data_IF_649957756553
#
_entry.id   IF_649957756553
#
_cell.length_a   1.000
_cell.length_b   1.000
_cell.length_c   1.000
_cell.angle_alpha   90.00
_cell.angle_beta   90.00
_cell.angle_gamma   90.00
#
_symmetry.space_group_name_H-M   'P 1'
#
loop_
_entity.id
_entity.type
_entity.pdbx_description
1 polymer ?
#
# COMPACT_ATOMS: atom_id res chain seq x y z
N UNK A 1 -20.97 3.58 -19.17
CA UNK A 1 -20.81 4.12 -17.55
C UNK A 1 -19.76 5.18 -17.90
N UNK A 2 -20.15 6.37 -18.08
CA UNK A 2 -18.57 7.70 -18.35
C UNK A 2 -18.33 8.37 -16.84
N UNK A 3 -18.20 8.05 -16.55
CA UNK A 3 -17.80 8.42 -15.18
C UNK A 3 -16.24 7.98 -14.14
N UNK A 4 -15.97 8.82 -12.86
CA UNK A 4 -14.68 8.35 -12.14
C UNK A 4 -15.27 6.58 -11.67
N UNK A 5 -15.69 6.13 -11.40
CA UNK A 5 -16.21 4.93 -10.77
C UNK A 5 -16.03 3.92 -11.90
N UNK A 6 -16.84 3.73 -12.96
CA UNK A 6 -16.31 3.21 -14.70
C UNK A 6 -14.86 3.72 -15.42
N UNK A 7 -14.27 4.20 -15.07
CA UNK A 7 -12.79 4.78 -15.15
C UNK A 7 -11.81 3.83 -14.13
N UNK A 8 -12.50 3.52 -12.86
CA UNK A 8 -11.92 2.47 -11.72
C UNK A 8 -12.13 0.81 -12.30
N UNK A 9 -13.32 0.61 -12.94
CA UNK A 9 -14.08 -0.51 -13.15
C UNK A 9 -13.26 -0.86 -13.72
N UNK A 10 -12.80 -0.19 -15.10
CA UNK A 10 -12.56 -0.59 -16.27
C UNK A 10 -10.96 -0.71 -15.91
N UNK A 11 -10.09 0.19 -15.32
CA UNK A 11 -8.36 -0.15 -14.47
C UNK A 11 -8.14 -1.46 -13.85
N UNK A 12 -9.04 -1.53 -12.79
CA UNK A 12 -9.13 -2.84 -12.01
C UNK A 12 -9.19 -3.86 -12.85
N UNK A 13 -10.40 -3.86 -13.96
CA UNK A 13 -10.13 -4.92 -14.59
C UNK A 13 -8.98 -5.96 -15.72
N UNK A 14 -8.09 -4.98 -15.99
CA UNK A 14 -7.08 -4.86 -16.52
C UNK A 14 -6.43 -6.50 -16.60
N UNK A 15 -6.11 -7.48 -17.21
CA UNK A 15 -5.31 -8.44 -16.91
C UNK A 15 -3.92 -8.30 -16.30
N UNK A 16 -3.92 -9.36 -15.38
CA UNK A 16 -2.37 -9.97 -14.54
C UNK A 16 -1.46 -10.66 -15.00
N UNK A 17 -0.33 -11.05 -14.71
CA UNK A 17 0.13 -11.98 -14.31
C UNK A 17 -0.45 -13.34 -13.62
N UNK A 18 -0.45 -14.53 -14.04
CA UNK A 18 -1.43 -15.09 -13.63
C UNK A 18 -0.73 -15.80 -12.47
N UNK A 19 0.73 -15.65 -11.71
CA UNK A 19 1.17 -16.07 -10.42
C UNK A 19 0.78 -15.10 -9.98
N UNK A 20 0.48 -13.67 -9.94
CA UNK A 20 0.26 -12.68 -9.17
C UNK A 20 -1.27 -12.82 -8.87
N UNK A 21 -1.69 -13.24 -9.57
CA UNK A 21 -3.87 -13.68 -9.59
C UNK A 21 -4.07 -14.84 -8.25
N UNK A 22 -2.60 -16.44 -8.71
CA UNK A 22 -2.89 -17.04 -8.22
C UNK A 22 -2.32 -16.53 -6.41
N UNK A 23 -1.36 -15.94 -6.37
CA UNK A 23 -0.69 -15.72 -5.00
C UNK A 23 -1.81 -15.30 -4.22
N UNK A 24 -2.75 -13.91 -4.89
CA UNK A 24 -4.05 -13.36 -4.79
C UNK A 24 -4.82 -14.47 -3.94
N UNK A 25 -5.26 -15.21 -4.49
CA UNK A 25 -5.87 -16.36 -4.21
C UNK A 25 -5.42 -16.87 -2.91
N UNK A 26 -4.37 -17.46 -2.96
CA UNK A 26 -3.95 -17.76 -1.74
C UNK A 26 -3.64 -17.17 -0.72
N UNK A 27 -3.52 -15.64 -0.75
CA UNK A 27 -3.58 -14.89 0.57
C UNK A 27 -5.43 -14.61 0.74
N UNK A 28 -5.91 -14.47 -0.21
CA UNK A 28 -7.73 -14.65 0.50
C UNK A 28 -7.98 -15.87 1.16
N UNK A 29 -7.53 -16.93 0.90
CA UNK A 29 -7.81 -18.22 1.38
C UNK A 29 -7.58 -18.24 3.07
N UNK A 30 -6.69 -18.08 3.45
CA UNK A 30 -6.78 -18.16 4.88
C UNK A 30 -8.10 -17.55 5.68
N UNK A 31 -8.68 -16.40 5.06
CA UNK A 31 -9.89 -15.38 6.04
C UNK A 31 -11.24 -16.11 5.55
N UNK A 32 -11.07 -16.80 4.30
CA UNK A 32 -12.69 -17.55 3.96
C UNK A 32 -13.80 -16.26 3.86
N UNK A 33 -14.69 -16.70 4.39
CA UNK A 33 -15.82 -15.45 4.11
C UNK A 33 -15.47 -14.08 4.64
N UNK A 34 -14.65 -13.75 5.50
CA UNK A 34 -14.03 -12.17 6.10
C UNK A 34 -13.42 -11.75 4.17
N UNK A 35 -12.62 -12.38 3.79
CA UNK A 35 -11.96 -12.08 2.20
C UNK A 35 -12.91 -11.20 1.23
N UNK A 36 -13.10 -10.37 1.11
CA UNK A 36 -13.73 -9.65 0.47
C UNK A 36 -13.28 -9.24 -1.50
N UNK A 37 -11.84 -8.69 -1.56
CA UNK A 37 -11.24 -8.67 -2.40
C UNK A 37 -9.67 -8.11 -2.33
N UNK A 38 -8.65 -8.98 -3.00
CA UNK A 38 -7.14 -8.58 -3.00
C UNK A 38 -6.64 -7.19 -4.36
N UNK A 39 -6.56 -6.21 -4.31
CA UNK A 39 -5.72 -5.46 -5.26
C UNK A 39 -4.37 -5.40 -5.18
N UNK A 40 -3.91 -5.62 -6.08
CA UNK A 40 -2.48 -5.65 -6.71
C UNK A 40 -1.87 -4.17 -7.12
N UNK A 41 -0.66 -3.64 -6.49
CA UNK A 41 -0.48 -2.29 -7.04
C UNK A 41 1.40 -2.23 -7.21
N UNK A 42 2.00 -1.46 -7.26
CA UNK A 42 3.42 -1.18 -7.23
C UNK A 42 3.92 -0.92 -8.14
N UNK A 43 5.45 -0.87 -8.01
CA UNK A 43 6.29 -1.10 -9.30
C UNK A 43 6.24 -2.07 -10.03
N UNK A 44 5.91 -3.07 -9.44
CA UNK A 44 6.02 -4.46 -10.52
C UNK A 44 5.16 -3.73 -11.57
N UNK A 45 3.38 -3.71 -10.77
CA UNK A 45 2.17 -3.43 -12.13
C UNK A 45 3.19 -2.80 -13.46
N UNK A 46 4.00 -1.88 -12.71
CA UNK A 46 4.30 -0.64 -13.87
C UNK A 46 5.06 -1.70 -14.81
N UNK A 47 6.38 -2.10 -14.10
CA UNK A 47 7.34 -3.22 -14.90
C UNK A 47 7.34 -4.23 -15.72
N UNK A 48 6.05 -4.71 -15.30
CA UNK A 48 5.26 -5.89 -15.92
C UNK A 48 6.69 -7.30 -15.52
N UNK A 49 7.46 -7.18 -14.92
CA UNK A 49 8.74 -7.91 -14.23
C UNK A 49 8.08 -8.69 -12.91
N UNK A 50 7.72 -10.12 -12.89
CA UNK A 50 7.28 -10.59 -11.60
C UNK A 50 9.18 -11.20 -11.32
N UNK A 51 9.52 -12.14 -11.86
CA UNK A 51 10.90 -12.55 -11.43
C UNK A 51 11.36 -11.43 -10.81
N UNK A 52 12.07 -12.18 -9.34
CA UNK A 52 12.60 -11.90 -8.40
C UNK A 52 12.29 -10.73 -7.86
N UNK A 53 11.06 -9.79 -8.32
CA UNK A 53 10.34 -8.53 -7.67
C UNK A 53 9.44 -9.31 -6.47
N UNK A 54 9.82 -8.29 -5.38
CA UNK A 54 8.27 -8.39 -3.86
C UNK A 54 7.21 -7.87 -4.30
N UNK A 55 6.43 -8.74 -5.09
CA UNK A 55 5.20 -8.27 -5.20
C UNK A 55 4.37 -7.34 -4.01
N UNK A 56 3.65 -6.32 -4.27
CA UNK A 56 2.76 -5.38 -3.47
C UNK A 56 0.83 -5.70 -3.52
N UNK A 57 0.47 -6.18 -2.37
CA UNK A 57 -1.04 -6.56 -2.44
C UNK A 57 -1.87 -5.67 -1.28
N UNK A 58 -3.11 -5.46 -1.12
CA UNK A 58 -3.85 -4.83 -0.13
C UNK A 58 -4.65 -6.49 -0.16
N UNK A 59 -5.01 -6.51 0.50
CA UNK A 59 -6.35 -7.84 1.25
C UNK A 59 -7.33 -6.38 1.95
N UNK A 60 -8.54 -7.14 1.18
CA UNK A 60 -9.69 -5.91 1.75
C UNK A 60 -10.75 -6.72 2.95
N UNK A 61 -10.99 -6.75 3.84
CA UNK A 61 -11.59 -7.54 4.33
C UNK A 61 -13.34 -6.81 4.68
N UNK A 62 -14.11 -8.34 5.51
CA UNK A 62 -15.47 -7.02 5.77
C UNK A 62 -15.27 -6.44 6.90
N UNK A 63 -14.72 -6.73 8.04
CA UNK A 63 -13.99 -6.39 9.04
C UNK A 63 -12.92 -7.56 9.76
N UNK A 64 -12.24 -6.28 10.73
CA UNK A 64 -10.82 -7.12 11.38
C UNK A 64 -11.26 -8.00 12.28
N UNK A 65 -12.66 -7.96 12.73
CA UNK A 65 -13.00 -9.54 14.14
C UNK A 65 -13.14 -10.37 13.05
N UNK A 66 -13.56 -10.79 12.28
CA UNK A 66 -14.29 -11.65 11.16
C UNK A 66 -12.53 -12.20 10.68
N UNK A 67 -12.00 -11.37 10.29
CA UNK A 67 -10.57 -11.56 10.16
C UNK A 67 -9.58 -11.91 10.59
N UNK A 68 -9.24 -11.80 12.16
CA UNK A 68 -8.77 -12.29 13.16
C UNK A 68 -9.01 -12.53 14.52
N UNK A 69 -10.57 -12.63 14.32
CA UNK A 69 -11.14 -13.14 15.44
C UNK A 69 -10.85 -11.60 16.43
N UNK A 70 -11.46 -12.46 17.94
CA UNK A 70 -11.52 -11.02 18.55
C UNK A 70 -10.02 -10.84 19.36
N UNK A 71 -9.10 -11.15 18.82
CA UNK A 71 -7.34 -10.83 19.40
C UNK A 71 -7.10 -9.04 19.11
N UNK A 72 -5.50 -9.37 19.52
CA UNK A 72 -4.89 -7.93 19.40
C UNK A 72 -4.60 -6.89 18.26
N UNK A 73 -4.58 -8.29 17.23
CA UNK A 73 -4.45 -8.10 16.08
C UNK A 73 -5.40 -7.37 15.64
N UNK A 74 -6.91 -7.75 15.48
CA UNK A 74 -8.00 -6.43 14.87
C UNK A 74 -8.13 -5.25 15.70
N UNK A 75 -8.16 -5.07 17.23
CA UNK A 75 -7.22 -4.19 17.72
C UNK A 75 -6.27 -2.90 17.17
N UNK A 76 -5.11 -3.63 16.70
CA UNK A 76 -4.35 -2.75 16.33
C UNK A 76 -4.36 -2.59 15.19
N UNK A 77 -5.26 -3.14 14.04
CA UNK A 77 -5.27 -2.65 12.90
C UNK A 77 -6.27 -1.60 12.65
N UNK A 78 -7.12 -1.63 13.90
CA UNK A 78 -8.49 -0.69 13.81
C UNK A 78 -7.68 0.59 14.26
N UNK A 79 -6.87 0.68 15.58
CA UNK A 79 -5.86 1.59 15.75
C UNK A 79 -5.20 2.68 14.89
N UNK A 80 -4.38 1.77 14.00
CA UNK A 80 -3.10 1.73 12.84
C UNK A 80 -3.38 0.94 11.95
N UNK A 81 -4.18 1.10 10.91
CA UNK A 81 -4.65 0.52 9.53
C UNK A 81 -3.07 0.94 8.74
N UNK A 82 -3.18 -0.02 7.66
CA UNK A 82 -3.00 -1.46 7.84
C UNK A 82 -2.12 -2.52 8.84
N UNK A 83 -2.05 -3.40 9.03
CA UNK A 83 -1.39 -4.54 9.33
C UNK A 83 -0.79 -5.44 8.11
N UNK A 84 0.65 -5.05 8.10
CA UNK A 84 1.24 -5.62 6.91
C UNK A 84 2.04 -7.35 7.20
N UNK A 85 1.97 -7.80 6.37
CA UNK A 85 2.61 -9.28 6.74
C UNK A 85 3.10 -9.68 5.27
N UNK A 86 4.52 -10.58 5.15
CA UNK A 86 5.04 -11.57 4.09
C UNK A 86 4.09 -12.31 3.71
N UNK A 87 4.38 -12.99 2.76
CA UNK A 87 3.83 -14.15 1.80
C UNK A 87 4.70 -14.76 1.00
N UNK A 88 4.96 -16.00 0.91
CA UNK A 88 5.81 -16.17 -0.27
C UNK A 88 5.45 -17.94 -0.12
N UNK A 89 4.73 -18.28 -1.98
CA UNK A 89 4.28 -19.49 -2.19
C UNK A 89 4.56 -19.32 -3.92
N UNK A 90 4.86 -20.81 -4.11
CA UNK A 90 5.29 -21.14 -5.83
C UNK A 90 6.25 -19.74 -6.15
N UNK A 91 7.34 -19.38 -5.45
CA UNK A 91 8.49 -18.85 -6.50
C UNK A 91 8.36 -17.24 -6.10
N UNK A 92 6.89 -17.23 -5.78
CA UNK A 92 6.63 -15.91 -5.32
C UNK A 92 6.36 -15.15 -3.82
N UNK A 93 7.58 -13.96 -4.33
CA UNK A 93 7.93 -13.16 -2.58
C UNK A 93 6.23 -12.18 -2.70
N UNK A 94 6.01 -11.90 -1.77
CA UNK A 94 5.06 -11.00 -1.79
C UNK A 94 5.09 -10.27 -0.50
N UNK A 95 4.41 -8.66 -0.18
CA UNK A 95 3.74 -8.61 1.14
C UNK A 95 2.46 -7.95 1.00
N UNK A 96 1.76 -8.21 1.53
CA UNK A 96 0.34 -7.94 2.09
C UNK A 96 -0.44 -6.71 3.06
N UNK A 97 -1.39 -6.00 3.19
CA UNK A 97 -1.65 -4.85 3.66
C UNK A 97 -2.96 -5.38 3.91
N UNK A 98 -3.62 -5.49 4.97
CA UNK A 98 -4.87 -5.81 5.26
C UNK A 98 -5.69 -4.30 5.79
N UNK A 99 -6.90 -4.11 5.55
CA UNK A 99 -7.71 -3.43 5.51
C UNK A 99 -9.22 -3.85 5.72
N UNK A 100 -10.18 -3.10 6.22
CA UNK A 100 -11.78 -3.16 6.50
C UNK A 100 -12.16 -2.70 5.27
N UNK A 101 -13.33 -2.73 4.68
CA UNK A 101 -14.16 -2.47 3.45
C UNK A 101 -13.87 -0.41 4.05
N UNK A 102 -14.68 -0.67 5.27
CA UNK A 102 -14.49 0.21 5.99
C UNK A 102 -13.96 1.23 5.99
N UNK A 103 -12.55 1.06 6.31
CA UNK A 103 -11.26 1.47 6.78
C UNK A 103 -10.56 2.19 5.66
N UNK A 104 -11.02 1.05 4.22
CA UNK A 104 -11.20 1.41 2.90
C UNK A 104 -11.67 2.74 2.51
N UNK A 105 -12.95 2.41 2.49
CA UNK A 105 -14.01 3.87 2.17
C UNK A 105 -13.16 5.18 2.64
N UNK A 106 -13.44 4.94 4.34
CA UNK A 106 -13.04 6.21 5.38
C UNK A 106 -11.46 6.48 4.28
N UNK A 107 -10.28 5.85 4.56
CA UNK A 107 -9.18 6.34 4.12
C UNK A 107 -8.73 6.45 2.58
N UNK A 108 -9.80 6.30 1.72
CA UNK A 108 -9.65 6.89 0.52
C UNK A 108 -10.49 8.42 0.21
N UNK A 109 -11.44 8.20 1.40
CA UNK A 109 -11.82 9.72 0.93
C UNK A 109 -11.39 10.82 1.60
N UNK A 110 -11.85 12.07 1.56
CA UNK A 110 -10.89 13.57 1.61
C UNK A 110 -10.76 13.79 2.84
N UNK A 111 -11.40 12.82 3.84
CA UNK A 111 -11.61 13.90 5.43
C UNK A 111 -10.06 12.76 5.60
N UNK A 112 -9.72 11.87 5.30
CA UNK A 112 -8.07 10.85 5.40
C UNK A 112 -7.28 12.13 6.83
N UNK A 113 -6.78 11.37 7.97
CA UNK A 113 -6.27 12.32 8.32
C UNK A 113 -4.86 11.72 8.23
N UNK A 114 -4.40 10.86 7.15
CA UNK A 114 -3.21 10.33 7.05
C UNK A 114 -3.38 10.17 5.25
N UNK A 115 -2.00 10.07 4.24
CA UNK A 115 -1.92 9.91 2.81
C UNK A 115 -1.75 8.53 2.33
N UNK A 116 -1.62 7.63 3.16
CA UNK A 116 -1.06 6.44 3.17
C UNK A 116 -2.11 5.24 1.52
N UNK A 117 -3.10 5.75 1.95
CA UNK A 117 -4.05 5.13 1.32
C UNK A 117 -4.89 5.74 -0.03
N UNK A 118 -5.46 6.93 0.36
CA UNK A 118 -5.73 7.30 -1.13
C UNK A 118 -4.70 8.00 -1.93
N UNK A 119 -3.20 7.89 -1.70
CA UNK A 119 -2.31 8.40 -2.41
C UNK A 119 -2.13 7.24 -2.88
N UNK A 120 -2.16 5.99 -2.59
CA UNK A 120 -1.78 4.58 -3.29
C UNK A 120 -3.14 4.47 -4.28
N UNK A 121 -4.41 4.55 -3.87
CA UNK A 121 -5.21 4.49 -4.78
C UNK A 121 -6.03 5.41 -5.78
N UNK A 122 -4.85 6.43 -5.46
CA UNK A 122 -4.78 7.65 -6.99
C UNK A 122 -4.07 6.99 -7.93
N UNK A 123 -3.57 5.98 -8.07
CA UNK A 123 -2.78 5.21 -8.89
C UNK A 123 -3.43 4.17 -9.61
N UNK A 124 -2.96 3.70 -10.69
CA UNK A 124 -3.29 2.32 -11.62
C UNK A 124 -3.17 1.01 -10.30
N UNK A 125 -4.22 0.58 -10.36
CA UNK A 125 -4.24 -0.64 -9.39
C UNK A 125 -5.32 -1.82 -9.93
N UNK A 126 -5.10 -2.99 -9.57
CA UNK A 126 -5.72 -4.51 -10.32
C UNK A 126 -6.62 -5.37 -9.21
N UNK A 127 -8.04 -5.24 -9.87
CA UNK A 127 -8.58 -6.30 -8.49
C UNK A 127 -8.05 -7.41 -9.05
N UNK A 128 -7.64 -8.08 -8.50
CA UNK A 128 -6.45 -9.66 -8.84
C UNK A 128 -7.59 -10.53 -8.10
N UNK A 129 -8.03 -11.15 -6.93
CA UNK A 129 -9.32 -11.83 -6.72
C UNK A 129 -10.38 -11.12 -5.98
N UNK A 130 -11.54 -11.00 -6.11
CA UNK A 130 -12.95 -10.81 -5.16
C UNK A 130 -13.54 -12.00 -4.84
N UNK A 131 -14.60 -11.89 -3.82
CA UNK A 131 -15.11 -13.39 -3.20
C UNK A 131 -16.71 -13.13 -4.15
N UNK A 132 -16.91 -11.78 -4.28
CA UNK A 132 -18.36 -11.84 -5.27
C UNK A 132 -18.78 -10.41 -5.90
N UNK A 133 -19.64 -10.24 -6.72
CA UNK A 133 -19.53 -9.02 -7.62
C UNK A 133 -19.82 -7.93 -6.84
N UNK A 134 -20.08 -7.98 -5.05
CA UNK A 134 -20.51 -7.08 -3.99
C UNK A 134 -19.78 -6.31 -3.96
N UNK A 135 -18.40 -7.07 -3.48
CA UNK A 135 -17.16 -6.64 -3.11
C UNK A 135 -16.46 -5.94 -4.02
N UNK A 136 -16.16 -6.66 -5.15
CA UNK A 136 -15.90 -5.72 -6.59
C UNK A 136 -16.63 -4.26 -6.30
N UNK A 137 -17.87 -3.73 -6.50
CA UNK A 137 -18.53 -3.01 -6.55
C UNK A 137 -18.42 -1.85 -5.21
N UNK A 138 -18.61 -2.67 -3.95
CA UNK A 138 -17.62 -1.63 -2.86
C UNK A 138 -16.41 -1.09 -3.43
N UNK A 139 -15.05 -2.17 -3.31
CA UNK A 139 -13.91 -1.84 -3.67
C UNK A 139 -14.31 -0.26 -5.03
N UNK A 140 -14.67 -0.54 -5.52
CA UNK A 140 -14.86 0.66 -6.86
C UNK A 140 -15.18 1.93 -6.50
N UNK A 141 -16.56 1.52 -5.68
CA UNK A 141 -16.41 2.77 -4.64
C UNK A 141 -16.02 3.74 -3.57
N UNK A 142 -15.38 2.81 -3.16
CA UNK A 142 -14.26 2.88 -2.07
C UNK A 142 -13.16 4.08 -2.76
N UNK A 143 -12.33 3.23 -3.67
CA UNK A 143 -11.14 3.53 -5.09
C UNK A 143 -11.41 4.76 -5.26
N UNK A 144 -12.35 4.75 -6.15
CA UNK A 144 -12.77 6.02 -6.83
C UNK A 144 -12.91 7.22 -6.44
N UNK A 145 -12.67 7.58 -5.00
CA UNK A 145 -12.50 8.64 -4.17
C UNK A 145 -11.42 9.30 -4.16
N UNK A 146 -10.65 8.73 -4.24
CA UNK A 146 -8.88 8.74 -3.66
C UNK A 146 -8.52 9.97 -5.26
N UNK A 147 -8.26 10.15 -6.38
CA UNK A 147 -7.88 10.67 -7.69
C UNK A 147 -9.01 12.18 -6.92
N UNK A 148 -10.01 12.18 -6.67
CA UNK A 148 -10.93 13.73 -5.57
C UNK A 148 -10.03 13.81 -4.77
N UNK A 149 -9.43 13.18 -3.82
CA UNK A 149 -8.91 13.63 -2.64
C UNK A 149 -7.62 14.03 -2.72
N UNK A 150 -6.51 13.55 -3.68
CA UNK A 150 -5.40 14.41 -3.89
C UNK A 150 -5.79 15.29 -4.93
N UNK A 151 -6.41 15.66 -5.77
CA UNK A 151 -6.79 16.80 -5.84
C UNK A 151 -7.26 17.90 -5.04
N UNK A 152 -8.14 17.35 -4.58
CA UNK A 152 -8.78 17.98 -3.61
C UNK A 152 -7.34 19.20 -2.17
N UNK A 153 -6.52 18.05 -2.27
CA UNK A 153 -4.97 18.31 -1.14
C UNK A 153 -3.92 19.03 -2.32
N UNK A 154 -4.42 19.33 -3.70
CA UNK A 154 -2.94 20.13 -4.65
C UNK A 154 -3.74 21.17 -4.99
N UNK A 155 -3.02 22.36 -5.00
CA UNK A 155 -3.01 23.64 -5.42
C UNK A 155 -3.55 23.77 -7.05
N UNK A 156 -4.63 24.28 -7.55
CA UNK A 156 -4.66 24.57 -9.04
C UNK A 156 -3.45 25.39 -9.08
N UNK A 157 -3.12 25.29 -10.19
CA UNK A 157 -2.42 26.52 -11.02
C UNK A 157 -2.94 27.10 -12.36
N UNK A 158 -2.74 28.61 -12.48
CA UNK A 158 -3.70 28.99 -13.87
C UNK A 158 -2.97 28.31 -14.85
N UNK A 159 -3.66 28.15 -16.13
CA UNK A 159 -2.62 27.99 -17.05
C UNK A 159 -1.86 26.84 -17.52
N UNK A 160 -1.45 25.68 -16.22
CA UNK A 160 -0.88 24.46 -15.95
C UNK A 160 -1.60 23.15 -16.82
N UNK A 161 -0.32 22.54 -17.35
CA UNK A 161 -1.17 21.42 -17.91
C UNK A 161 -1.87 20.65 -16.68
N UNK A 162 -2.82 19.60 -17.29
CA UNK A 162 -3.59 18.69 -16.22
C UNK A 162 -3.04 17.94 -15.53
N UNK A 163 -1.76 17.10 -16.32
CA UNK A 163 -1.22 16.34 -15.56
C UNK A 163 -0.08 17.05 -14.55
N UNK A 164 -0.02 17.89 -14.92
CA UNK A 164 1.09 18.40 -13.69
C UNK A 164 0.82 18.84 -12.23
N UNK A 165 -0.76 19.15 -12.20
CA UNK A 165 -1.00 19.07 -10.91
C UNK A 165 -1.54 17.62 -10.20
N UNK A 166 -1.72 16.63 -10.81
CA UNK A 166 -1.39 14.86 -10.61
C UNK A 166 0.26 14.72 -10.22
N UNK A 167 1.43 16.04 -10.63
CA UNK A 167 2.56 15.27 -10.34
C UNK A 167 3.04 15.70 -8.90
N UNK A 168 2.45 17.39 -9.02
CA UNK A 168 2.74 17.73 -7.76
C UNK A 168 1.98 17.29 -6.53
N UNK A 169 0.14 16.69 -6.57
CA UNK A 169 -0.20 15.89 -5.80
C UNK A 169 0.97 14.95 -4.99
N UNK A 170 1.32 14.37 -6.23
CA UNK A 170 1.72 12.74 -5.79
C UNK A 170 3.41 14.06 -4.91
N UNK A 171 4.22 14.39 -5.40
CA UNK A 171 5.10 15.20 -5.03
C UNK A 171 4.91 15.54 -3.67
N UNK A 172 3.84 16.08 -3.36
CA UNK A 172 3.77 16.19 -1.43
C UNK A 172 3.14 15.07 -0.93
N UNK A 173 2.42 14.13 -1.52
CA UNK A 173 2.09 12.47 -0.58
C UNK A 173 3.54 11.95 -0.50
N UNK A 174 4.60 12.36 -1.55
CA UNK A 174 6.18 11.74 -0.91
C UNK A 174 7.06 12.00 0.27
N UNK A 175 6.44 13.70 0.02
CA UNK A 175 6.94 14.44 1.49
C UNK A 175 6.56 14.04 2.45
N UNK A 176 5.33 13.39 2.57
CA UNK A 176 4.14 13.71 3.83
C UNK A 176 4.52 11.97 4.88
N UNK A 177 5.36 11.14 4.51
CA UNK A 177 5.86 9.99 4.83
C UNK A 177 7.33 9.84 5.24
N UNK A 178 7.99 8.49 5.80
CA UNK A 178 9.09 8.47 5.87
C UNK A 178 9.29 7.02 4.90
N UNK A 179 10.18 7.74 3.92
CA UNK A 179 10.28 6.90 2.30
C UNK A 179 12.14 6.40 3.12
N UNK A 180 12.37 4.92 3.01
CA UNK A 180 13.72 4.45 2.63
C UNK A 180 14.10 4.78 1.26
N UNK A 181 13.57 4.70 0.30
CA UNK A 181 13.60 5.07 -1.19
C UNK A 181 13.86 6.30 -1.43
N UNK A 182 15.39 6.06 -1.86
CA UNK A 182 15.76 7.72 -2.55
C UNK A 182 15.40 8.06 -3.96
N UNK A 183 14.78 7.57 -4.35
CA UNK A 183 14.53 7.37 -6.06
C UNK A 183 13.28 7.50 -6.64
N UNK A 184 12.46 7.27 -6.13
CA UNK A 184 11.11 7.06 -7.04
C UNK A 184 10.92 8.33 -7.32
N UNK A 185 10.70 8.39 -8.16
CA UNK A 185 10.14 10.13 -9.32
C UNK A 185 8.62 10.45 -8.68
N UNK A 186 7.89 10.66 -8.44
CA UNK A 186 6.63 10.98 -8.24
C UNK A 186 5.99 11.02 -9.60
N UNK A 187 6.72 11.62 -10.53
CA UNK A 187 6.25 12.04 -12.26
C UNK A 187 6.43 10.82 -12.48
N UNK A 188 6.80 9.71 -12.42
CA UNK A 188 7.23 8.35 -12.94
C UNK A 188 5.40 7.45 -13.12
N UNK A 189 4.96 8.37 -11.89
CA UNK A 189 3.39 7.25 -11.44
C UNK A 189 2.09 8.19 -12.43
N UNK A 190 2.17 9.39 -12.73
CA UNK A 190 1.58 9.94 -14.21
C UNK A 190 2.22 9.40 -15.28
N UNK A 191 3.51 9.67 -15.53
CA UNK A 191 4.12 9.03 -16.89
C UNK A 191 3.67 7.38 -17.09
N UNK A 192 3.08 6.97 -15.89
CA UNK A 192 2.94 5.76 -16.64
C UNK A 192 1.47 5.37 -17.05
N UNK A 193 1.11 6.18 -16.76
CA UNK A 193 -1.17 6.05 -17.53
C UNK A 193 -1.66 7.84 -17.76
N UNK A 194 -0.46 8.31 -18.74
CA UNK A 194 -1.27 9.74 -18.76
C UNK A 194 -2.40 10.22 -19.13
N UNK A 195 -2.82 8.74 -20.33
CA UNK A 195 -4.13 9.36 -20.33
C UNK A 195 -5.06 9.06 -19.59
N UNK A 196 -4.90 8.09 -18.46
CA UNK A 196 -6.03 7.58 -17.59
C UNK A 196 -6.17 8.95 -16.21
N UNK A 197 -4.96 9.40 -16.08
CA UNK A 197 -5.35 11.04 -15.59
C UNK A 197 -5.62 11.89 -16.28
N UNK A 198 -5.86 11.96 -17.55
CA UNK A 198 -6.49 12.93 -18.28
C UNK A 198 -7.97 12.84 -18.01
N UNK A 199 -8.24 11.83 -18.93
CA UNK A 199 -9.49 11.14 -18.59
C UNK A 199 -10.09 11.16 -17.08
N UNK A 200 -9.41 10.44 -16.10
CA UNK A 200 -9.67 11.36 -14.78
C UNK A 200 -10.51 12.43 -14.01
N UNK A 201 -9.04 13.56 -14.89
CA UNK A 201 -9.30 14.77 -14.30
C UNK A 201 -10.36 15.65 -15.15
N UNK A 202 -10.92 15.40 -16.16
CA UNK A 202 -12.01 15.32 -17.24
C UNK A 202 -13.21 14.76 -16.82
N UNK A 203 -13.47 13.66 -16.05
CA UNK A 203 -14.54 12.98 -16.12
C UNK A 203 -14.90 13.43 -14.09
N UNK A 204 -13.69 14.03 -13.18
CA UNK A 204 -13.83 14.83 -12.03
C UNK A 204 -14.03 15.90 -12.29
N UNK A 205 -14.11 16.88 -13.44
CA UNK A 205 -14.10 18.50 -13.30
C UNK A 205 -13.36 19.10 -12.91
N UNK A 206 -13.85 20.14 -12.22
CA UNK A 206 -12.95 21.20 -11.67
C UNK A 206 -13.31 20.34 -10.18
N UNK A 207 -12.21 20.34 -8.95
CA UNK A 207 -12.51 19.49 -7.74
C UNK A 207 -11.38 21.10 -6.93
N UNK A 208 -12.45 21.76 -6.62
CA UNK A 208 -12.38 22.96 -5.60
C UNK A 208 -11.10 22.38 -4.23
N UNK A 209 -10.04 23.31 -4.40
CA UNK A 209 -8.76 23.07 -3.05
C UNK A 209 -9.44 23.19 -2.05
N UNK A 210 -9.21 22.06 -1.16
CA UNK A 210 -9.64 22.25 0.50
C UNK A 210 -8.83 23.71 1.18
N UNK A 211 -10.01 24.60 2.11
CA UNK A 211 -9.23 25.44 2.42
C UNK A 211 -8.44 25.28 3.76
N UNK A 212 -6.91 26.03 3.60
CA UNK A 212 -5.53 26.12 4.28
C UNK A 212 -4.88 24.74 4.25
N UNK A 213 -4.66 24.75 3.06
CA UNK A 213 -3.98 23.88 2.23
C UNK A 213 -2.30 23.53 3.13
N UNK A 214 -1.82 24.34 3.57
CA UNK A 214 -0.55 24.36 4.17
C UNK A 214 -0.50 23.76 5.58
N UNK A 215 -1.48 24.34 6.22
CA UNK A 215 -2.32 23.92 7.55
C UNK A 215 -2.41 22.57 7.57
N UNK A 216 -3.47 22.05 6.49
CA UNK A 216 -3.43 20.55 6.39
C UNK A 216 -2.30 19.90 5.51
N UNK A 217 -1.65 20.50 5.22
CA UNK A 217 -0.43 19.48 5.21
C UNK A 217 0.74 19.35 6.19
N UNK A 218 1.11 20.60 6.42
CA UNK A 218 1.85 20.36 8.13
C UNK A 218 1.09 19.65 9.05
N UNK A 219 -0.06 18.93 9.08
CA UNK A 219 -0.74 18.17 9.79
C UNK A 219 -0.52 16.94 9.54
N UNK A 220 -1.15 16.37 8.10
CA UNK A 220 -0.97 15.28 7.33
C UNK A 220 0.67 15.15 7.26
N UNK A 221 1.77 15.62 6.70
CA UNK A 221 3.10 15.47 7.14
C UNK A 221 3.74 14.71 8.67
N UNK A 222 3.08 15.59 9.70
CA UNK A 222 3.54 14.99 11.10
C UNK A 222 3.04 13.61 11.48
N UNK A 223 1.43 13.62 10.92
CA UNK A 223 0.84 12.38 11.78
C UNK A 223 1.40 11.25 10.62
N UNK A 224 1.73 11.35 9.18
CA UNK A 224 2.14 10.27 8.23
C UNK A 224 3.59 9.83 9.18
N UNK A 225 4.82 10.88 9.13
CA UNK A 225 5.77 10.59 9.70
C UNK A 225 5.68 10.01 10.94
N UNK A 226 4.94 10.14 12.19
CA UNK A 226 4.19 9.63 13.40
C UNK A 226 3.74 8.05 13.13
N UNK A 227 2.83 7.97 12.26
CA UNK A 227 1.95 6.63 11.71
C UNK A 227 3.26 5.95 11.17
N UNK A 228 4.31 6.26 10.55
CA UNK A 228 5.06 5.75 9.91
C UNK A 228 5.86 4.47 11.01
N UNK A 229 6.27 5.48 11.78
CA UNK A 229 7.12 4.84 13.38
C UNK A 229 6.32 4.18 13.66
N UNK A 230 4.65 4.49 14.26
CA UNK A 230 4.16 3.56 14.84
C UNK A 230 3.71 2.61 14.07
N UNK A 231 3.83 1.99 12.79
CA UNK A 231 3.31 1.07 12.08
C UNK A 231 4.48 0.35 11.40
N UNK A 232 5.87 1.00 11.71
CA UNK A 232 7.20 -0.33 12.15
C UNK A 232 7.36 -0.76 13.43
N UNK A 233 7.17 0.13 14.28
CA UNK A 233 7.10 -0.21 15.66
C UNK A 233 6.30 -1.48 15.97
N UNK A 234 4.75 -1.55 15.06
CA UNK A 234 3.53 -2.29 15.37
C UNK A 234 4.02 -3.75 14.51
N UNK A 235 4.36 -2.78 12.89
CA UNK A 235 5.03 -4.12 12.78
C UNK A 235 5.62 -5.42 13.01
N UNK A 236 7.01 -4.96 13.93
CA UNK A 236 7.76 -5.82 14.78
C UNK A 236 6.68 -6.67 15.65
N UNK A 237 6.18 -6.27 16.25
CA UNK A 237 5.22 -7.22 16.72
C UNK A 237 4.03 -8.38 16.10
N UNK A 238 3.69 -8.02 14.81
CA UNK A 238 2.74 -8.27 13.60
C UNK A 238 3.90 -10.12 12.93
N UNK A 239 5.23 -9.64 12.81
CA UNK A 239 6.44 -10.29 12.22
C UNK A 239 6.79 -11.57 13.06
N UNK A 240 5.63 -12.46 13.47
CA UNK A 240 6.19 -13.28 13.95
C UNK A 240 6.72 -14.13 12.55
N UNK A 241 8.13 -14.24 12.74
CA UNK A 241 8.58 -15.19 11.68
C UNK A 241 9.46 -13.74 10.40
N UNK A 242 9.30 -12.53 10.62
CA UNK A 242 9.78 -11.46 9.70
C UNK A 242 11.50 -11.50 10.06
N UNK A 243 12.00 -11.87 11.27
CA UNK A 243 13.04 -12.13 11.46
C UNK A 243 14.26 -12.96 10.75
N UNK A 244 13.35 -14.31 10.41
CA UNK A 244 13.44 -15.13 9.71
C UNK A 244 13.76 -15.09 8.72
N UNK A 245 12.91 -14.73 7.97
CA UNK A 245 12.84 -14.33 6.71
C UNK A 245 13.58 -13.16 6.31
N UNK A 246 14.12 -12.36 7.22
CA UNK A 246 15.42 -11.27 7.13
C UNK A 246 16.38 -12.39 6.92
N UNK A 247 16.65 -13.31 8.07
CA UNK A 247 17.90 -13.66 8.17
C UNK A 247 17.93 -15.10 6.86
N UNK A 248 17.15 -15.74 6.31
CA UNK A 248 16.75 -16.77 5.27
C UNK A 248 17.19 -15.83 3.43
N UNK A 249 16.79 -14.50 3.99
CA UNK A 249 16.78 -13.79 2.37
C UNK A 249 18.77 -13.07 2.56
N UNK A 250 19.10 -12.83 3.85
CA UNK A 250 20.90 -12.18 3.76
C UNK A 250 21.18 -13.77 3.83
N UNK A 251 20.89 -14.63 4.22
CA UNK A 251 22.06 -15.84 4.69
C UNK A 251 21.73 -16.48 2.98
N UNK A 252 20.96 -15.83 2.24
CA UNK A 252 20.53 -17.03 0.56
C UNK A 252 22.03 -15.76 -0.45
N UNK A 253 22.07 -14.35 0.03
CA UNK A 253 22.70 -13.83 -0.89
C UNK A 253 24.21 -13.39 0.05
N UNK A 254 24.62 -13.80 1.17
CA UNK A 254 25.71 -13.25 1.80
C UNK A 254 26.67 -14.69 1.98
N UNK A 255 25.86 -15.75 1.92
CA UNK A 255 26.66 -17.02 2.54
C UNK A 255 26.22 -16.85 3.49
N UNK A 256 26.01 -16.08 4.53
CA UNK A 256 26.37 -16.18 6.14
C UNK A 256 25.27 -16.93 6.90
N UNK A 257 25.20 -18.22 7.50
CA UNK A 257 24.29 -18.65 8.01
C UNK A 257 24.04 -17.56 9.55
N UNK A 258 22.57 -17.20 9.14
CA UNK A 258 22.40 -16.21 10.60
C UNK A 258 21.02 -16.95 11.37
N UNK A 259 21.41 -17.69 12.84
CA UNK A 259 20.68 -17.90 13.49
C UNK A 259 20.25 -17.14 14.35
N UNK A 260 19.31 -17.34 14.27
CA UNK A 260 17.91 -16.20 14.92
C UNK A 260 17.96 -16.23 16.52
N UNK A 261 17.70 -15.92 17.68
CA UNK A 261 17.98 -16.00 18.89
C UNK A 261 16.41 -16.11 18.85
N UNK A 262 15.62 -16.95 19.99
CA UNK A 262 14.38 -16.82 20.42
C UNK A 262 13.80 -15.36 21.23
N UNK A 263 14.41 -15.03 22.06
CA UNK A 263 14.39 -13.70 22.46
C UNK A 263 14.64 -12.87 20.78
N UNK A 264 15.19 -12.83 19.64
CA UNK A 264 15.35 -11.40 18.63
C UNK A 264 13.77 -12.08 17.69
N UNK A 265 13.25 -13.13 17.87
CA UNK A 265 12.17 -13.49 18.16
C UNK A 265 11.00 -12.76 18.50
N UNK A 266 11.26 -12.71 19.94
CA UNK A 266 10.07 -12.00 20.65
C UNK A 266 10.39 -10.64 20.70
N UNK A 267 11.76 -9.89 20.29
CA UNK A 267 11.36 -8.54 20.16
C UNK A 267 12.53 -8.06 18.69
N UNK A 268 11.70 -8.29 17.82
CA UNK A 268 12.19 -7.97 16.67
C UNK A 268 12.92 -6.80 16.36
N UNK A 269 12.79 -5.61 16.52
CA UNK A 269 13.24 -4.27 16.59
C UNK A 269 14.70 -4.22 17.41
N UNK A 270 15.00 -4.44 18.28
CA UNK A 270 16.00 -5.14 19.65
C UNK A 270 16.77 -6.11 18.85
N UNK A 271 16.46 -7.27 18.20
CA UNK A 271 16.81 -8.22 17.66
C UNK A 271 17.68 -7.57 16.02
N UNK A 272 16.96 -6.92 15.16
CA UNK A 272 17.21 -6.04 14.33
C UNK A 272 18.11 -4.74 14.33
N UNK A 273 18.36 -4.70 15.77
CA UNK A 273 19.27 -3.19 16.00
C UNK A 273 20.59 -3.22 16.47
N UNK A 274 20.18 -5.34 17.10
CA UNK A 274 21.37 -5.65 17.19
C UNK A 274 22.49 -7.09 16.62
N UNK A 275 21.58 -7.10 15.82
CA UNK A 275 22.37 -7.87 14.48
C UNK A 275 22.71 -6.81 13.55
N UNK A 276 22.14 -5.77 12.65
CA UNK A 276 22.60 -4.96 11.92
C UNK A 276 24.35 -4.63 12.39
N UNK A 277 24.85 -4.13 13.55
CA UNK A 277 26.28 -3.69 13.48
C UNK A 277 27.22 -4.99 13.11
N UNK A 278 26.44 -6.46 13.90
CA UNK A 278 27.46 -7.50 13.09
C UNK A 278 27.79 -7.73 11.89
N UNK A 279 26.30 -7.73 11.08
CA UNK A 279 25.88 -7.94 9.39
C UNK A 279 26.80 -6.79 8.91
N UNK A 280 26.56 -5.78 9.20
CA UNK A 280 27.74 -4.98 8.42
C UNK A 280 29.16 -4.87 8.68
N UNK A 281 29.79 -5.36 10.13
CA UNK A 281 30.92 -5.74 10.22
C UNK A 281 31.25 -7.13 9.15
N UNK A 282 30.55 -8.29 9.18
CA UNK A 282 30.73 -9.46 8.35
C UNK A 282 30.53 -9.07 7.24
N UNK A 283 30.00 -8.13 6.45
CA UNK A 283 30.28 -7.77 4.87
C UNK A 283 28.63 -8.33 4.36
N UNK A 284 27.91 -8.86 5.54
CA UNK A 284 26.95 -9.86 4.60
C UNK A 284 25.56 -8.43 4.45
N UNK A 285 25.47 -7.12 4.79
CA UNK A 285 24.46 -6.10 4.38
C UNK A 285 25.92 -4.85 4.05
N UNK A 286 25.06 -4.08 3.26
CA UNK A 286 26.21 -2.52 2.68
C UNK A 286 25.37 -1.66 3.28
#
# INVERSE_FOLDING_TARGET
MTGVAGLFAAELAKPVDPRAAAAAAAIAAPYGDAARAVLFYGSVLRSAVVEGQMLDFYLIVSDYDAAYGKGWLARANRLLPPNVFPFEKDGVAAKYAVLSEADLHRLCGVGADNVSVWARFAQPIRLVWQSDAAAAARVVAAVAQAPASLLAHTQPVAGEDALDRWRRGFTLTYGAELRAERGDRPGSIVDFAPDWYRALGEALGDVPPLPDLDARWRRLTRRGKRLTLARLAKASFTFAGGIDYLAWKISRHSGARIEIRPWQRRWPILGAVVLLPRLLRSGSVR
#
